data_IF_024792795183
#
_entry.id   IF_024792795183
#
_cell.length_a   1.000
_cell.length_b   1.000
_cell.length_c   1.000
_cell.angle_alpha   90.00
_cell.angle_beta   90.00
_cell.angle_gamma   90.00
#
_symmetry.space_group_name_H-M   'P 1'
#
loop_
_entity.id
_entity.type
_entity.pdbx_description
1 polymer ?
#
# COMPACT_ATOMS: atom_id res chain seq x y z
N UNK A 1 -8.53 -21.18 7.41
CA UNK A 1 -8.67 -19.94 7.28
C UNK A 1 -9.87 -20.03 6.08
N UNK A 2 -11.15 -19.42 6.74
CA UNK A 2 -12.57 -19.11 6.05
C UNK A 2 -12.37 -18.13 5.15
N UNK A 3 -12.66 -17.77 3.99
CA UNK A 3 -12.47 -16.40 2.89
C UNK A 3 -13.86 -15.32 3.76
N UNK A 4 -14.85 -15.86 4.20
CA UNK A 4 -15.66 -15.13 5.10
C UNK A 4 -15.07 -14.39 6.18
N UNK A 5 -14.07 -15.05 7.45
CA UNK A 5 -13.37 -14.72 8.59
C UNK A 5 -12.39 -13.55 8.00
N UNK A 6 -11.80 -13.64 6.70
CA UNK A 6 -10.68 -12.86 6.56
C UNK A 6 -11.08 -11.89 5.69
N UNK A 7 -11.98 -11.31 5.29
CA UNK A 7 -13.12 -10.19 4.95
C UNK A 7 -13.61 -9.78 6.07
N UNK A 8 -14.09 -10.44 7.39
CA UNK A 8 -14.17 -9.49 8.32
C UNK A 8 -13.19 -8.76 9.26
N UNK A 9 -12.02 -9.54 8.88
CA UNK A 9 -10.82 -8.64 8.92
C UNK A 9 -10.55 -6.67 9.08
N UNK A 10 -11.24 -6.98 7.29
CA UNK A 10 -11.13 -5.61 7.28
C UNK A 10 -12.40 -4.58 7.28
N UNK A 11 -13.51 -5.14 7.95
CA UNK A 11 -14.59 -4.54 8.23
C UNK A 11 -14.17 -3.37 9.68
N UNK A 12 -14.79 -2.30 9.37
CA UNK A 12 -14.11 -0.78 10.61
C UNK A 12 -12.82 -0.39 10.14
N UNK A 13 -12.31 -1.30 9.10
CA UNK A 13 -10.65 -0.72 9.46
C UNK A 13 -10.13 0.44 8.29
N UNK A 14 -9.31 1.27 8.77
CA UNK A 14 -8.33 2.15 7.95
C UNK A 14 -7.24 1.30 7.73
N UNK A 15 -6.87 1.46 6.48
CA UNK A 15 -5.93 0.54 5.90
C UNK A 15 -4.59 1.28 5.27
N UNK A 16 -4.08 1.59 5.40
CA UNK A 16 -2.87 1.90 4.51
C UNK A 16 -2.17 1.45 3.23
N UNK A 17 -1.88 1.60 2.18
CA UNK A 17 -1.27 0.54 1.19
C UNK A 17 -0.27 1.37 0.34
N UNK A 18 0.48 0.57 0.14
CA UNK A 18 2.00 1.40 -0.34
C UNK A 18 1.96 0.65 -1.78
N UNK A 19 2.56 1.42 -2.48
CA UNK A 19 2.58 0.43 -4.17
C UNK A 19 1.10 0.14 -4.60
N UNK A 20 0.11 0.82 -4.23
CA UNK A 20 -0.97 0.68 -4.90
C UNK A 20 -1.18 0.96 -6.29
N UNK A 21 -0.24 1.80 -7.09
CA UNK A 21 -0.45 1.75 -8.35
C UNK A 21 0.42 0.79 -8.96
N UNK A 22 1.42 0.03 -8.42
CA UNK A 22 1.69 -1.33 -8.87
C UNK A 22 0.15 -2.52 -9.46
N UNK A 23 0.76 -3.66 -9.98
CA UNK A 23 -0.47 -4.90 -10.63
C UNK A 23 -1.04 -5.53 -9.61
N UNK A 24 -0.19 -5.80 -8.59
CA UNK A 24 -1.15 -6.27 -7.81
C UNK A 24 -1.34 -5.36 -6.54
N UNK A 25 -0.91 -4.17 -6.44
CA UNK A 25 -1.82 -3.50 -5.03
C UNK A 25 -3.11 -2.67 -5.66
N UNK A 26 -3.17 -2.47 -7.14
CA UNK A 26 -4.42 -1.83 -7.20
C UNK A 26 -5.61 -2.91 -6.98
N UNK A 27 -5.04 -4.79 -7.96
CA UNK A 27 -6.12 -5.95 -7.60
C UNK A 27 -6.51 -5.53 -6.17
N UNK A 28 -5.48 -5.80 -4.88
CA UNK A 28 -5.52 -5.96 -3.93
C UNK A 28 -6.62 -4.78 -3.25
N UNK A 29 -6.82 -2.96 -3.70
CA UNK A 29 -7.34 -2.14 -3.43
C UNK A 29 -8.99 -2.28 -4.28
N UNK A 30 -8.82 -2.96 -5.20
CA UNK A 30 -10.30 -3.07 -5.98
C UNK A 30 -11.23 -4.69 -5.26
N UNK A 31 -10.64 -5.49 -5.23
CA UNK A 31 -11.35 -6.67 -3.99
C UNK A 31 -11.82 -5.74 -3.06
N UNK A 32 -10.62 -5.58 -2.29
CA UNK A 32 -11.15 -4.95 -0.80
C UNK A 32 -12.23 -4.11 -1.13
N UNK A 33 -12.31 -3.43 -1.56
CA UNK A 33 -13.51 -2.08 -1.66
C UNK A 33 -14.96 -3.05 -2.12
N UNK A 34 -14.87 -4.21 -2.91
CA UNK A 34 -15.52 -5.22 -3.25
C UNK A 34 -16.41 -5.94 -2.36
N UNK A 35 -15.09 -6.76 -1.90
CA UNK A 35 -15.75 -7.41 -0.98
C UNK A 35 -16.36 -7.29 0.55
N UNK A 36 -15.91 -6.20 1.18
CA UNK A 36 -15.66 -5.51 1.92
C UNK A 36 -16.14 -3.81 2.10
N UNK A 37 -17.72 -3.66 1.65
CA UNK A 37 -18.24 -2.49 1.47
C UNK A 37 -18.36 -1.71 3.55
N UNK A 38 -18.06 -2.15 4.21
CA UNK A 38 -18.34 -1.75 5.52
C UNK A 38 -16.16 -1.36 5.72
N UNK A 39 -15.25 -1.51 4.89
CA UNK A 39 -14.36 -0.74 4.88
C UNK A 39 -14.36 0.74 5.39
N UNK A 40 -13.71 1.39 6.28
CA UNK A 40 -13.94 3.13 6.73
C UNK A 40 -13.18 3.47 5.94
N UNK A 41 -11.71 2.97 5.48
CA UNK A 41 -11.08 4.34 4.46
C UNK A 41 -9.79 3.09 4.13
N UNK A 42 -9.31 3.69 2.71
CA UNK A 42 -7.84 3.32 2.21
C UNK A 42 -7.46 4.66 2.34
N UNK A 43 -6.30 4.84 2.70
CA UNK A 43 -5.04 5.71 2.78
C UNK A 43 -3.90 5.05 1.10
N UNK A 44 -3.76 5.35 0.09
CA UNK A 44 -3.15 5.16 -0.83
C UNK A 44 -1.34 6.05 -0.95
N UNK A 45 -0.43 5.42 -0.21
CA UNK A 45 0.37 6.11 -0.54
C UNK A 45 1.11 6.22 -2.05
N UNK A 46 1.09 6.95 -2.41
CA UNK A 46 2.01 7.29 -4.06
C UNK A 46 3.00 8.32 -3.98
N UNK A 47 3.88 8.43 -5.13
CA UNK A 47 5.09 9.06 -5.25
C UNK A 47 4.37 10.18 -6.07
N UNK A 48 4.00 11.18 -5.36
CA UNK A 48 3.65 12.87 -6.09
C UNK A 48 4.34 13.80 -4.94
N UNK A 49 4.04 14.62 -6.50
CA UNK A 49 5.01 16.15 -5.97
C UNK A 49 3.83 16.86 -5.09
N UNK A 50 2.22 16.53 -4.64
CA UNK A 50 1.41 17.45 -4.26
C UNK A 50 0.62 16.05 -4.25
N UNK A 51 -0.23 16.85 -3.18
CA UNK A 51 -1.99 15.85 -2.81
C UNK A 51 -3.05 15.95 -3.74
N UNK A 52 -2.79 17.12 -4.85
CA UNK A 52 -3.64 16.77 -5.93
C UNK A 52 -2.93 15.97 -7.10
N UNK A 53 -1.27 15.95 -7.18
CA UNK A 53 -1.04 15.11 -7.99
C UNK A 53 -0.95 13.82 -7.64
N UNK A 54 -1.21 13.01 -6.07
CA UNK A 54 -1.22 12.27 -5.61
C UNK A 54 -2.97 11.90 -6.03
N UNK A 55 -3.75 12.32 -6.16
CA UNK A 55 -5.29 12.37 -6.31
C UNK A 55 -5.36 11.91 -8.25
N UNK A 56 -4.79 12.66 -9.04
CA UNK A 56 -4.90 12.38 -10.01
C UNK A 56 -4.22 11.26 -10.47
N UNK A 57 -2.96 11.03 -9.60
CA UNK A 57 -2.09 9.61 -10.20
C UNK A 57 -2.80 8.44 -10.13
N UNK A 58 -3.81 8.27 -8.16
CA UNK A 58 -4.67 7.35 -8.17
C UNK A 58 -5.98 7.56 -9.08
N UNK A 59 -6.20 8.60 -9.70
CA UNK A 59 -7.49 8.09 -10.85
C UNK A 59 -6.97 7.90 -12.02
N UNK A 60 -5.88 8.18 -12.29
CA UNK A 60 -5.35 7.60 -13.77
C UNK A 60 -4.40 6.28 -13.74
N UNK A 61 -4.00 5.64 -12.99
CA UNK A 61 -3.51 4.95 -12.63
C UNK A 61 -4.07 3.43 -11.83
N UNK A 62 -5.07 3.69 -11.02
CA UNK A 62 -6.07 2.87 -9.88
C UNK A 62 -7.14 2.75 -10.67
N UNK A 63 -7.86 3.67 -10.22
CA UNK A 63 -9.25 3.65 -10.04
C UNK A 63 -10.02 4.05 -11.47
N UNK A 64 -9.51 4.65 -12.38
CA UNK A 64 -10.00 4.75 -13.81
C UNK A 64 -9.65 3.21 -14.90
N UNK A 65 -8.88 2.72 -14.05
CA UNK A 65 -8.52 1.29 -14.99
C UNK A 65 -9.97 0.50 -15.12
N UNK A 66 -10.13 -0.41 -16.25
CA UNK A 66 -11.41 -1.33 -16.40
C UNK A 66 -10.91 -2.56 -15.21
N UNK A 67 -10.44 -2.57 -14.33
CA UNK A 67 -10.23 -3.55 -13.17
C UNK A 67 -11.18 -2.86 -12.10
N UNK A 68 -11.62 -1.53 -12.06
CA UNK A 68 -13.05 -1.11 -11.81
C UNK A 68 -14.52 -0.51 -12.49
N UNK A 69 -14.24 -1.52 -13.38
CA UNK A 69 -16.13 -1.71 -14.09
C UNK A 69 -17.04 -2.49 -13.40
N UNK A 70 -16.21 -3.29 -12.69
CA UNK A 70 -17.45 -3.92 -11.62
C UNK A 70 -18.21 -3.31 -10.26
N UNK A 71 -16.95 -2.33 -9.84
CA UNK A 71 -17.80 -1.31 -9.21
C UNK A 71 -18.30 -0.26 -9.27
N UNK A 72 -17.92 0.28 -10.72
CA UNK A 72 -18.76 1.13 -11.49
C UNK A 72 -19.91 0.74 -12.33
N UNK A 73 -20.41 -0.31 -12.63
CA UNK A 73 -21.60 -1.19 -12.54
C UNK A 73 -22.23 -1.48 -11.07
N UNK A 74 -21.85 -1.73 -9.90
CA UNK A 74 -22.06 -2.14 -8.70
C UNK A 74 -22.92 -0.85 -8.37
N UNK A 75 -21.83 0.51 -8.40
CA UNK A 75 -22.41 1.68 -8.11
C UNK A 75 -23.45 2.89 -8.48
N UNK A 76 -23.30 2.53 -10.11
CA UNK A 76 -23.41 3.16 -11.03
C UNK A 76 -23.00 5.42 -10.93
N UNK A 77 -23.95 6.06 -10.78
CA UNK A 77 -23.84 7.14 -10.63
C UNK A 77 -22.80 7.35 -9.01
N UNK A 78 -23.23 6.91 -8.29
CA UNK A 78 -22.56 6.92 -6.86
C UNK A 78 -20.91 6.61 -6.68
N UNK A 79 -20.29 6.06 -7.89
CA UNK A 79 -19.10 5.59 -7.81
C UNK A 79 -18.46 6.44 -7.64
N UNK A 80 -17.86 7.64 -8.15
CA UNK A 80 -17.23 8.82 -7.78
C UNK A 80 -17.74 9.01 -5.95
N UNK A 81 -18.58 8.90 -5.96
CA UNK A 81 -18.85 9.37 -4.16
C UNK A 81 -18.33 8.50 -3.23
N UNK A 82 -19.18 7.46 -3.56
CA UNK A 82 -17.97 6.03 -3.15
C UNK A 82 -16.54 5.92 -2.30
N UNK A 83 -15.65 6.28 -4.02
CA UNK A 83 -14.49 6.54 -4.08
C UNK A 83 -14.31 7.18 -2.99
N UNK A 84 -14.77 8.46 -3.39
CA UNK A 84 -14.26 10.04 -2.31
C UNK A 84 -14.60 9.56 -1.27
N UNK A 85 -14.99 8.50 -0.42
CA UNK A 85 -15.81 8.29 0.70
C UNK A 85 -14.50 7.23 1.40
N UNK A 86 -14.30 6.27 0.12
CA UNK A 86 -13.88 4.72 1.01
C UNK A 86 -11.98 5.23 0.42
N UNK A 87 -11.37 6.31 -0.45
CA UNK A 87 -10.26 6.18 -0.69
C UNK A 87 -9.63 7.68 -0.44
N UNK A 88 -8.19 7.71 0.26
CA UNK A 88 -7.62 8.79 0.28
C UNK A 88 -6.16 8.98 -0.13
N UNK A 89 -5.88 9.47 -1.23
CA UNK A 89 -4.50 9.36 -1.62
C UNK A 89 -3.51 10.24 -0.85
N UNK A 90 -2.01 9.73 -0.96
CA UNK A 90 -1.28 10.53 -0.04
C UNK A 90 -0.07 10.94 -1.21
N UNK A 91 0.39 12.13 -0.99
CA UNK A 91 1.39 12.17 -1.68
C UNK A 91 2.29 11.89 -0.95
N UNK A 92 3.25 10.91 -1.06
CA UNK A 92 4.45 10.53 -0.08
C UNK A 92 5.31 9.00 -0.95
N UNK A 93 6.41 8.56 -0.29
CA UNK A 93 7.22 8.39 -0.42
C UNK A 93 8.23 7.22 0.56
N UNK A 94 7.88 5.91 0.47
CA UNK A 94 8.47 5.01 1.42
C UNK A 94 10.35 5.43 1.81
N UNK A 95 10.89 5.77 0.86
CA UNK A 95 12.62 5.98 1.15
C UNK A 95 12.65 6.92 1.91
N UNK A 96 11.41 8.08 2.45
CA UNK A 96 11.80 9.12 3.30
C UNK A 96 11.17 8.68 4.57
N UNK A 97 11.76 8.97 5.74
CA UNK A 97 11.10 8.92 6.74
C UNK A 97 9.42 9.59 7.10
N UNK A 98 8.92 9.21 7.67
CA UNK A 98 7.11 9.20 7.67
C UNK A 98 6.99 9.89 6.42
N UNK A 99 7.31 8.85 5.28
CA UNK A 99 6.94 8.98 4.13
C UNK A 99 7.30 10.49 3.08
N UNK A 100 7.84 11.39 4.00
CA UNK A 100 7.98 12.63 3.61
C UNK A 100 6.36 13.60 4.06
N UNK A 101 5.77 13.08 4.21
CA UNK A 101 4.71 13.54 4.93
C UNK A 101 4.53 14.76 6.11
N UNK A 102 3.71 15.97 6.13
CA UNK A 102 3.74 17.15 7.12
C UNK A 102 3.39 16.53 8.39
N UNK A 103 3.99 16.91 9.23
CA UNK A 103 3.85 16.61 10.73
C UNK A 103 2.17 16.41 11.23
N UNK A 104 1.24 17.28 10.46
CA UNK A 104 0.29 17.23 11.22
C UNK A 104 -0.96 15.92 10.50
N UNK A 105 -1.05 15.89 9.01
CA UNK A 105 -1.28 14.52 8.34
C UNK A 105 -0.63 13.35 9.17
N UNK A 106 0.85 13.46 9.60
CA UNK A 106 1.24 11.99 10.07
C UNK A 106 0.90 11.78 11.47
N UNK A 107 0.61 12.88 11.84
CA UNK A 107 -0.02 12.53 13.46
C UNK A 107 -1.68 12.17 13.65
N UNK A 108 -2.26 12.10 12.78
CA UNK A 108 -3.47 11.84 12.28
C UNK A 108 -3.73 10.29 12.02
N UNK A 109 -2.66 10.12 11.17
CA UNK A 109 -2.48 8.59 10.86
C UNK A 109 -1.88 7.64 11.70
N UNK A 110 -1.09 8.24 12.39
CA UNK A 110 -0.70 7.27 13.92
C UNK A 110 -2.10 7.19 14.84
N UNK A 111 -3.10 7.71 15.06
CA UNK A 111 -4.22 7.37 15.42
C UNK A 111 -5.18 7.09 14.54
N UNK A 112 -5.45 6.64 13.39
CA UNK A 112 -6.26 5.96 12.54
C UNK A 112 -6.10 4.98 12.08
N UNK A 113 -4.76 4.19 11.67
CA UNK A 113 -4.38 3.55 10.67
C UNK A 113 -4.54 2.05 11.70
N UNK A 114 -5.43 1.45 11.43
CA UNK A 114 -5.51 -0.38 11.64
C UNK A 114 -4.55 -1.19 11.03
N UNK A 115 -4.10 -1.44 9.79
CA UNK A 115 -3.74 -2.14 8.98
C UNK A 115 -2.44 -1.30 7.71
N UNK A 116 -1.21 -2.10 7.78
CA UNK A 116 -0.68 -1.50 6.35
C UNK A 116 -0.13 -2.53 5.89
N UNK A 117 -0.63 -2.48 4.35
CA UNK A 117 0.11 -3.17 3.29
C UNK A 117 1.01 -2.82 2.83
N UNK A 118 2.39 -3.12 2.81
CA UNK A 118 3.54 -2.57 2.12
C UNK A 118 3.75 -3.50 0.75
N UNK A 119 3.20 -3.25 -0.46
CA UNK A 119 3.47 -3.65 -1.89
C UNK A 119 4.21 -2.59 -2.20
N UNK A 120 5.35 -1.68 -1.62
CA UNK A 120 5.82 -0.92 -2.64
C UNK A 120 7.32 -1.55 -2.73
N UNK A 121 8.16 -1.97 -3.76
CA UNK A 121 8.79 -2.05 -3.99
C UNK A 121 9.40 -1.76 -5.62
N UNK A 122 10.69 -1.79 -5.84
CA UNK A 122 11.50 -1.74 -6.95
C UNK A 122 11.69 -3.32 -7.75
N UNK A 123 11.17 -4.07 -8.44
CA UNK A 123 10.74 -5.04 -8.89
C UNK A 123 11.80 -5.44 -10.52
N UNK A 124 12.27 -4.52 -10.45
CA UNK A 124 13.29 -4.45 -12.28
C UNK A 124 14.26 -4.86 -11.38
N UNK A 125 15.04 -6.29 -11.33
CA UNK A 125 16.21 -7.10 -11.11
C UNK A 125 17.67 -6.43 -11.72
N UNK A 126 17.57 -5.31 -12.99
CA UNK A 126 18.64 -4.58 -13.24
C UNK A 126 18.54 -3.19 -13.07
N UNK A 127 17.83 -2.90 -11.97
CA UNK A 127 17.94 -1.78 -11.12
C UNK A 127 19.35 -1.34 -10.32
N UNK A 128 19.53 -0.35 -10.45
CA UNK A 128 20.92 0.60 -9.83
C UNK A 128 20.30 -0.47 -8.21
N UNK A 129 21.91 -0.63 -7.76
CA UNK A 129 21.38 -1.53 -6.23
C UNK A 129 21.03 -0.26 -5.26
N UNK A 130 21.52 0.92 -5.01
CA UNK A 130 21.06 1.47 -4.34
C UNK A 130 19.53 2.84 -4.59
N UNK A 131 19.26 2.52 -5.55
CA UNK A 131 17.85 2.39 -5.80
C UNK A 131 16.83 1.31 -5.33
N UNK A 132 17.25 0.21 -5.63
CA UNK A 132 17.05 -1.16 -5.08
C UNK A 132 17.04 -1.04 -3.77
N UNK A 133 18.07 -0.86 -3.08
CA UNK A 133 18.51 -0.62 -1.69
C UNK A 133 18.00 0.05 -1.02
N UNK A 134 17.19 1.45 -1.51
CA UNK A 134 16.82 2.68 -0.67
C UNK A 134 15.24 2.27 -0.71
N UNK A 135 14.41 1.69 -1.96
CA UNK A 135 13.53 1.27 -1.70
C UNK A 135 12.81 0.21 -0.87
N UNK A 136 13.69 -0.97 -1.19
CA UNK A 136 13.45 -2.63 -0.95
C UNK A 136 13.78 -3.11 0.72
N UNK A 137 14.80 -1.95 1.03
CA UNK A 137 15.45 -2.06 2.23
C UNK A 137 14.92 -0.96 3.39
N UNK A 138 15.72 0.24 2.46
CA UNK A 138 15.43 1.66 3.97
C UNK A 138 14.13 1.67 3.73
N UNK A 139 13.64 1.72 2.63
CA UNK A 139 11.64 2.05 2.41
C UNK A 139 11.04 0.85 3.15
N UNK A 140 11.30 -0.03 3.38
CA UNK A 140 10.27 -1.26 4.48
C UNK A 140 10.96 -1.05 5.59
N UNK A 141 11.93 -0.79 6.03
CA UNK A 141 12.56 -0.03 8.02
C UNK A 141 11.71 1.23 7.98
N UNK A 142 11.22 2.32 7.18
CA UNK A 142 10.67 3.32 7.46
C UNK A 142 9.09 3.04 7.06
N UNK A 143 8.83 1.47 6.06
CA UNK A 143 7.23 1.77 7.02
C UNK A 143 7.33 0.92 8.71
N UNK A 144 8.20 0.05 8.68
CA UNK A 144 8.40 -0.89 10.24
C UNK A 144 8.19 0.29 11.21
N UNK A 145 8.98 1.40 10.71
CA UNK A 145 8.86 2.43 11.59
C UNK A 145 8.04 3.35 12.07
N UNK A 146 7.14 3.78 10.79
CA UNK A 146 5.76 4.09 11.11
C UNK A 146 4.58 3.60 11.92
N UNK A 147 4.97 1.74 11.26
CA UNK A 147 3.60 1.12 11.89
C UNK A 147 4.04 0.82 13.45
N UNK A 148 5.25 1.21 13.97
CA UNK A 148 5.38 1.36 15.75
C UNK A 148 4.78 2.83 16.60
N UNK A 149 4.81 3.43 15.54
CA UNK A 149 4.65 4.68 16.00
C UNK A 149 2.92 4.90 16.06
N UNK A 150 2.27 4.18 15.17
CA UNK A 150 0.57 4.09 15.14
C UNK A 150 0.29 3.01 16.58
N UNK A 151 -0.87 3.78 17.36
CA UNK A 151 -1.58 3.40 18.48
C UNK A 151 -2.39 1.95 17.97
N UNK A 152 -3.11 2.04 16.83
CA UNK A 152 -4.22 0.82 16.56
C UNK A 152 -3.70 -0.35 15.44
N UNK A 153 -2.41 -0.58 15.54
CA UNK A 153 -2.09 -0.75 14.02
C UNK A 153 -2.25 -2.53 14.28
N UNK A 154 -2.77 -3.22 13.84
CA UNK A 154 -3.17 -4.82 14.59
C UNK A 154 -2.68 -5.73 13.30
N UNK A 155 -1.67 -5.31 11.92
CA UNK A 155 -0.96 -5.88 11.14
C UNK A 155 -0.71 -5.05 10.06
N UNK A 156 0.73 -5.64 9.86
CA UNK A 156 1.74 -5.15 8.86
C UNK A 156 1.87 -6.71 8.09
N UNK A 157 1.22 -6.32 6.98
CA UNK A 157 1.33 -7.39 5.99
C UNK A 157 2.39 -6.42 4.91
N UNK A 158 3.41 -7.39 4.69
CA UNK A 158 4.36 -7.17 3.79
C UNK A 158 4.74 -8.16 2.66
N UNK A 159 4.51 -7.93 1.44
CA UNK A 159 4.39 -8.53 -0.21
C UNK A 159 6.04 -8.42 -0.29
N UNK A 160 7.21 -9.74 -0.17
CA UNK A 160 8.16 -10.07 -0.68
C UNK A 160 8.15 -10.83 -2.00
N UNK A 161 9.45 -11.62 -2.34
CA UNK A 161 8.86 -12.13 -3.48
C UNK A 161 10.18 -13.70 -2.77
N UNK A 162 9.19 -14.44 -4.47
CA UNK A 162 10.19 -15.81 -3.88
C UNK A 162 11.78 -15.79 -3.88
N UNK A 163 11.94 -15.11 -4.79
CA UNK A 163 13.69 -14.72 -5.47
C UNK A 163 14.23 -14.21 -4.06
N UNK A 164 13.63 -13.89 -2.83
CA UNK A 164 14.58 -13.98 -1.61
C UNK A 164 15.46 -15.18 -1.27
N UNK A 165 14.98 -16.33 -1.66
CA UNK A 165 15.79 -17.59 -1.70
C UNK A 165 16.96 -17.75 -2.91
N UNK A 166 18.09 -16.91 -2.24
CA UNK A 166 19.50 -16.99 -2.13
C UNK A 166 20.38 -16.76 -1.88
N UNK A 167 21.03 -17.33 -0.46
CA UNK A 167 22.45 -17.50 0.31
C UNK A 167 22.42 -18.86 0.74
N UNK A 168 22.41 -19.92 -0.33
CA UNK A 168 23.04 -21.04 0.75
C UNK A 168 24.98 -20.96 0.60
N UNK A 169 25.21 -21.06 1.62
CA UNK A 169 27.18 -21.07 1.71
C UNK A 169 26.93 -22.89 1.44
N UNK A 170 28.12 -22.86 0.40
CA UNK A 170 29.61 -23.90 0.59
C UNK A 170 30.32 -23.73 -1.30
N UNK A 171 31.49 -23.46 -1.05
CA UNK A 171 32.28 -24.22 -0.33
C UNK A 171 33.74 -23.38 0.03
N UNK A 172 34.12 -23.08 0.75
CA UNK A 172 35.82 -23.27 0.63
C UNK A 172 36.79 -24.56 -0.35
N UNK A 173 36.74 -24.13 -1.60
CA UNK A 173 38.53 -25.05 -1.57
C UNK A 173 39.41 -24.19 -1.34
N UNK A 174 40.61 -24.18 -0.88
CA UNK A 174 41.97 -24.12 -0.71
C UNK A 174 42.49 -24.77 -2.35
N UNK A 175 43.10 -24.11 -2.66
CA UNK A 175 44.27 -24.31 -3.44
C UNK A 175 45.56 -23.43 -3.06
#
# INVERSE_FOLDING_TARGET
MDATTVVGCFRDRTILVTGSTGFLGKMLVEKMLRVQPDLRKLYLLVRAPDDAAAEQRVLDEVVGKELFDVLRQEHGDNFHSFIKEKVAPLAGDIIHEEFGLDSSKIKQLYEEIDIIINGAAVTNFYERYDVALASNTFGTANVCQFAKQCTKVQMLLHVSTGKCVTARYELCYSA
#
